data_IF_643511342619
#
_entry.id   IF_643511342619
#
_cell.length_a   1.000
_cell.length_b   1.000
_cell.length_c   1.000
_cell.angle_alpha   90.00
_cell.angle_beta   90.00
_cell.angle_gamma   90.00
#
_symmetry.space_group_name_H-M   'P 1'
#
loop_
_entity.id
_entity.type
_entity.pdbx_description
1 polymer ?
#
# COMPACT_ATOMS: atom_id res chain seq x y z
N UNK A 1 -17.45 -5.53 -22.11
CA UNK A 1 -16.55 -5.61 -20.51
C UNK A 1 -16.87 -6.45 -19.54
N UNK A 2 -16.24 -7.03 -19.08
CA UNK A 2 -16.43 -8.03 -18.06
C UNK A 2 -16.13 -7.39 -16.36
N UNK A 3 -17.65 -7.18 -15.53
CA UNK A 3 -18.16 -6.13 -14.91
C UNK A 3 -16.93 -6.55 -13.56
N UNK A 4 -16.79 -8.02 -13.60
CA UNK A 4 -15.93 -8.49 -12.58
C UNK A 4 -14.15 -8.37 -12.82
N UNK A 5 -14.16 -7.87 -13.95
CA UNK A 5 -12.42 -7.73 -14.31
C UNK A 5 -12.22 -6.04 -13.80
N UNK A 6 -13.64 -5.26 -14.22
CA UNK A 6 -13.28 -3.98 -13.95
C UNK A 6 -13.36 -3.97 -12.15
N UNK A 7 -14.24 -4.49 -11.26
CA UNK A 7 -14.73 -4.97 -10.01
C UNK A 7 -13.03 -4.97 -9.28
N UNK A 8 -12.32 -5.65 -9.72
CA UNK A 8 -10.90 -6.26 -9.08
C UNK A 8 -9.87 -5.24 -9.52
N UNK A 9 -9.74 -4.26 -10.72
CA UNK A 9 -9.34 -3.19 -10.80
C UNK A 9 -9.42 -2.33 -10.07
N UNK A 10 -10.78 -1.82 -9.66
CA UNK A 10 -11.13 -0.89 -8.52
C UNK A 10 -10.04 -1.15 -7.37
N UNK A 11 -10.58 -2.43 -6.43
CA UNK A 11 -9.85 -2.43 -5.56
C UNK A 11 -8.77 -2.79 -5.15
N UNK A 12 -7.96 -2.99 -6.34
CA UNK A 12 -6.60 -2.88 -6.61
C UNK A 12 -6.13 -1.74 -6.06
N UNK A 13 -7.08 -0.73 -7.01
CA UNK A 13 -6.40 0.95 -6.75
C UNK A 13 -6.72 1.75 -5.25
N UNK A 14 -7.84 0.88 -4.84
CA UNK A 14 -8.30 1.75 -3.29
C UNK A 14 -7.02 1.03 -2.43
N UNK A 15 -6.22 -0.17 -2.56
CA UNK A 15 -4.96 -0.96 -1.59
C UNK A 15 -3.85 -0.34 -2.03
N UNK A 16 -3.97 0.10 -3.09
CA UNK A 16 -2.70 0.97 -3.96
C UNK A 16 -2.65 2.52 -2.86
N UNK A 17 -3.87 3.03 -2.94
CA UNK A 17 -4.27 4.68 -2.37
C UNK A 17 -3.64 4.10 -0.47
N UNK A 18 -4.62 2.96 -0.07
CA UNK A 18 -4.07 2.70 1.13
C UNK A 18 -2.55 2.49 1.46
N UNK A 19 -2.21 1.54 0.82
CA UNK A 19 -0.69 1.20 0.68
C UNK A 19 0.23 2.83 1.65
N UNK A 20 0.10 3.52 0.60
CA UNK A 20 0.82 5.17 0.39
C UNK A 20 0.02 5.78 1.78
N UNK A 21 -1.38 6.10 1.74
CA UNK A 21 -2.09 6.79 3.06
C UNK A 21 -1.50 6.16 4.36
N UNK A 22 -1.32 5.02 4.36
CA UNK A 22 -1.11 4.16 5.66
C UNK A 22 0.41 4.57 6.33
N UNK A 23 1.13 5.19 5.47
CA UNK A 23 2.50 5.58 6.37
C UNK A 23 2.35 6.90 7.02
N UNK A 24 1.03 7.38 6.66
CA UNK A 24 0.66 9.00 7.90
C UNK A 24 0.42 8.56 9.50
N UNK A 25 0.52 6.93 9.19
CA UNK A 25 0.17 6.51 10.65
C UNK A 25 1.66 6.92 11.22
N UNK A 26 2.96 7.23 11.05
CA UNK A 26 4.20 7.64 11.32
C UNK A 26 3.89 8.88 12.02
N UNK A 27 2.79 9.54 12.02
CA UNK A 27 2.51 10.88 11.94
C UNK A 27 1.65 10.92 13.68
N UNK A 28 1.43 9.69 14.09
CA UNK A 28 0.56 9.58 15.15
C UNK A 28 2.23 9.23 16.99
N UNK A 29 3.30 9.15 16.56
CA UNK A 29 4.27 8.98 17.47
C UNK A 29 5.19 8.67 17.08
N UNK A 30 6.54 8.12 17.10
CA UNK A 30 7.85 7.80 17.19
C UNK A 30 8.43 7.54 15.40
N UNK A 31 7.51 7.59 14.60
CA UNK A 31 7.99 7.80 12.95
C UNK A 31 8.08 6.83 12.46
N UNK A 32 8.09 5.83 13.42
CA UNK A 32 7.93 3.70 13.20
C UNK A 32 6.75 3.44 11.55
N UNK A 33 5.49 4.28 12.15
CA UNK A 33 4.77 4.33 11.28
C UNK A 33 4.80 4.32 9.81
N UNK A 34 5.63 5.12 9.24
CA UNK A 34 5.70 5.68 8.20
C UNK A 34 6.32 4.09 6.66
N UNK A 35 7.00 3.38 7.80
CA UNK A 35 7.59 2.16 7.22
C UNK A 35 6.47 1.40 7.86
N UNK A 36 6.06 1.20 9.14
CA UNK A 36 4.96 -0.42 9.37
C UNK A 36 3.85 0.23 8.39
N UNK A 37 3.18 1.21 8.17
CA UNK A 37 2.02 1.16 7.32
C UNK A 37 1.86 0.47 6.04
N UNK A 38 2.81 1.19 5.04
CA UNK A 38 2.93 0.55 3.94
C UNK A 38 3.48 -1.48 3.72
N UNK A 39 4.37 -1.45 5.09
CA UNK A 39 5.03 -2.56 4.83
C UNK A 39 3.62 -4.38 5.26
N UNK A 40 3.32 -3.12 6.29
CA UNK A 40 1.74 -3.92 6.60
C UNK A 40 0.86 -4.32 5.45
N UNK A 41 0.60 -3.22 4.67
CA UNK A 41 -0.06 -3.68 3.46
C UNK A 41 0.31 -4.50 2.48
N UNK A 42 1.86 -4.03 2.41
CA UNK A 42 2.46 -5.49 1.24
C UNK A 42 2.00 -6.61 1.84
N UNK A 43 2.70 -7.10 2.93
CA UNK A 43 2.24 -8.47 3.61
C UNK A 43 1.02 -8.90 3.73
N UNK A 44 0.02 -8.34 3.89
CA UNK A 44 -1.60 -8.34 3.72
C UNK A 44 -1.85 -8.44 2.67
N UNK A 45 -1.79 -7.53 1.12
CA UNK A 45 -2.08 -7.45 0.21
C UNK A 45 -1.56 -7.91 -1.41
N UNK A 46 0.22 -8.35 -1.03
CA UNK A 46 1.13 -8.23 -2.20
C UNK A 46 0.42 -9.44 -3.23
N UNK A 47 -0.13 -10.60 -2.45
CA UNK A 47 -0.84 -11.59 -3.15
C UNK A 47 -2.08 -11.82 -3.97
N UNK A 48 -2.82 -10.75 -4.08
CA UNK A 48 -4.24 -10.40 -4.19
C UNK A 48 -4.22 -9.82 -5.80
N UNK A 49 -3.13 -8.74 -5.93
CA UNK A 49 -3.31 -8.01 -7.26
C UNK A 49 -1.69 -7.81 -7.73
N UNK A 50 -1.19 -8.01 -8.65
CA UNK A 50 0.43 -7.54 -9.50
C UNK A 50 0.44 -5.99 -8.71
N UNK A 51 -0.39 -4.98 -9.01
CA UNK A 51 -0.58 -3.49 -8.62
C UNK A 51 -0.19 -3.17 -7.40
N UNK A 52 -1.10 -3.66 -6.69
CA UNK A 52 -1.04 -3.36 -5.18
C UNK A 52 0.25 -4.09 -4.63
N UNK A 53 0.64 -5.31 -5.10
CA UNK A 53 2.16 -5.33 -4.47
C UNK A 53 3.64 -4.29 -5.39
N UNK A 54 3.12 -4.44 -6.11
CA UNK A 54 4.35 -3.04 -6.71
C UNK A 54 3.79 -1.62 -6.29
N UNK A 55 2.72 -1.07 -5.82
CA UNK A 55 2.67 0.25 -5.37
C UNK A 55 2.72 0.19 -3.67
N UNK A 56 3.05 -0.84 -3.00
CA UNK A 56 2.64 -1.31 -1.49
C UNK A 56 4.25 -1.11 -1.50
N UNK A 57 5.27 -1.89 -2.39
CA UNK A 57 6.79 -1.99 -2.43
C UNK A 57 6.97 -0.54 -2.94
N UNK A 58 6.55 0.27 -3.47
CA UNK A 58 6.69 1.52 -3.81
C UNK A 58 6.77 2.70 -2.76
N UNK A 59 5.49 2.60 -2.04
CA UNK A 59 5.15 3.04 -0.58
C UNK A 59 6.47 2.94 0.44
N UNK A 60 6.50 1.60 0.47
CA UNK A 60 7.56 1.19 1.23
C UNK A 60 8.77 1.72 1.09
N UNK A 61 9.42 1.49 0.31
CA UNK A 61 11.02 2.02 -0.91
C UNK A 61 11.00 3.66 -0.57
N UNK A 62 9.99 4.56 -0.93
CA UNK A 62 9.91 6.41 -0.88
C UNK A 62 9.87 5.94 0.86
N UNK A 63 9.41 5.69 2.01
CA UNK A 63 9.38 5.68 3.40
C UNK A 63 10.68 5.91 4.02
N UNK A 64 11.59 4.27 3.26
CA UNK A 64 12.91 3.83 3.72
C UNK A 64 13.50 4.78 3.09
N UNK A 65 13.66 5.49 2.06
CA UNK A 65 14.41 6.09 1.10
C UNK A 65 14.70 7.82 2.09
N UNK A 66 13.11 8.17 2.71
CA UNK A 66 13.16 9.55 3.48
C UNK A 66 13.21 9.65 4.61
N UNK A 67 13.67 8.53 4.91
CA UNK A 67 14.10 8.30 6.91
C UNK A 67 14.86 7.50 6.92
#
# INVERSE_FOLDING_TARGET
>A
MDERNDAAALAARDWAMVAHLSALVGLLGNGIGFVLGPLVVWLWKRDDHEYIREQALEALNFQITMF
#
